data_IF_461080633164
#
_entry.id   IF_461080633164
#
_cell.length_a   1.000
_cell.length_b   1.000
_cell.length_c   1.000
_cell.angle_alpha   90.00
_cell.angle_beta   90.00
_cell.angle_gamma   90.00
#
_symmetry.space_group_name_H-M   'P 1'
#
loop_
_entity.id
_entity.type
_entity.pdbx_description
1 polymer ?
#
# COMPACT_ATOMS: atom_id res chain seq x y z
N UNK A 1 11.24 -11.47 29.71
CA UNK A 1 10.57 -12.15 30.45
C UNK A 1 11.17 -12.25 31.93
N UNK A 2 10.34 -11.69 32.65
CA UNK A 2 11.04 -11.78 34.25
C UNK A 2 12.04 -10.29 34.29
N UNK A 3 12.06 -9.63 34.03
CA UNK A 3 13.43 -8.62 33.84
C UNK A 3 14.26 -8.85 33.56
N UNK A 4 14.51 -10.16 32.54
CA UNK A 4 15.66 -10.33 31.55
C UNK A 4 15.57 -9.28 29.97
N UNK A 5 16.48 -8.44 29.28
CA UNK A 5 15.85 -8.07 28.42
C UNK A 5 16.34 -8.81 27.00
N UNK A 6 15.55 -8.77 26.17
CA UNK A 6 15.77 -9.22 24.72
C UNK A 6 14.40 -9.14 24.33
N UNK A 7 14.54 -10.20 22.66
CA UNK A 7 13.79 -9.82 21.69
C UNK A 7 12.83 -11.25 22.26
N UNK A 8 11.63 -11.14 21.52
CA UNK A 8 10.55 -12.37 21.39
C UNK A 8 10.66 -12.65 19.81
N UNK A 9 10.43 -13.64 19.55
CA UNK A 9 10.30 -14.00 18.18
C UNK A 9 9.08 -14.45 18.07
N UNK A 10 8.55 -14.53 16.99
CA UNK A 10 7.23 -15.66 16.23
C UNK A 10 6.78 -15.27 15.18
N UNK A 11 6.58 -16.74 14.35
CA UNK A 11 6.42 -17.15 12.98
C UNK A 11 5.40 -18.13 13.06
N UNK A 12 4.53 -18.00 11.89
CA UNK A 12 3.46 -18.47 11.47
C UNK A 12 4.28 -19.49 10.44
N UNK A 13 4.42 -20.55 10.57
CA UNK A 13 5.05 -21.85 9.76
C UNK A 13 4.52 -22.98 9.91
N UNK A 14 3.63 -23.42 9.86
CA UNK A 14 2.11 -24.75 10.11
C UNK A 14 2.88 -25.84 10.00
N UNK A 15 3.97 -26.06 8.07
CA UNK A 15 4.30 -27.00 7.40
C UNK A 15 5.78 -27.36 8.40
N UNK A 16 6.34 -26.32 8.72
CA UNK A 16 7.69 -26.87 8.88
C UNK A 16 7.95 -27.75 9.68
N UNK A 17 9.33 -28.38 9.76
CA UNK A 17 9.62 -29.44 10.44
C UNK A 17 10.53 -28.90 11.55
N UNK A 18 11.30 -27.70 11.83
CA UNK A 18 11.75 -27.09 12.35
C UNK A 18 12.07 -25.51 11.70
N UNK A 19 11.48 -24.84 12.91
CA UNK A 19 11.97 -22.63 12.66
C UNK A 19 12.85 -22.31 13.63
N UNK A 20 14.22 -21.65 12.94
CA UNK A 20 15.24 -21.58 14.13
C UNK A 20 15.36 -20.11 13.30
N UNK A 21 15.89 -18.99 14.50
CA UNK A 21 16.20 -17.68 14.41
C UNK A 21 17.52 -17.40 14.38
N UNK A 22 18.17 -16.63 12.96
CA UNK A 22 19.43 -16.63 12.58
C UNK A 22 19.56 -15.09 12.55
N UNK A 23 21.31 -14.81 12.97
CA UNK A 23 21.84 -13.63 12.78
C UNK A 23 23.21 -13.31 13.27
N UNK A 24 23.34 -12.41 13.34
CA UNK A 24 25.13 -11.79 13.66
C UNK A 24 25.11 -12.53 15.07
N UNK A 25 23.74 -12.60 16.13
CA UNK A 25 24.32 -13.01 17.74
C UNK A 25 24.47 -14.52 17.54
N UNK A 26 24.41 -15.09 16.16
CA UNK A 26 24.51 -16.76 16.92
C UNK A 26 25.71 -17.02 15.39
N UNK A 27 26.04 -15.69 14.69
CA UNK A 27 26.94 -16.20 13.17
C UNK A 27 26.13 -16.79 12.36
N UNK A 28 24.63 -16.57 12.15
CA UNK A 28 23.50 -17.04 11.13
C UNK A 28 23.45 -18.58 11.09
N UNK A 29 23.89 -19.38 12.38
CA UNK A 29 23.55 -20.46 12.09
C UNK A 29 22.13 -21.04 13.05
N UNK A 30 21.59 -21.35 11.89
CA UNK A 30 20.03 -22.33 12.56
C UNK A 30 20.18 -23.27 13.39
N UNK A 31 21.22 -24.07 13.48
CA UNK A 31 21.74 -24.92 14.61
C UNK A 31 21.51 -24.82 16.47
N UNK A 32 21.86 -23.17 16.69
CA UNK A 32 22.26 -22.59 17.79
C UNK A 32 20.70 -22.10 18.43
N UNK A 33 19.82 -21.81 17.61
CA UNK A 33 18.52 -21.02 17.79
C UNK A 33 17.44 -21.36 17.58
N UNK A 34 16.99 -22.73 17.61
CA UNK A 34 15.59 -23.47 17.01
C UNK A 34 14.42 -22.78 18.14
N UNK A 35 13.54 -22.81 17.57
CA UNK A 35 12.35 -22.09 18.08
C UNK A 35 11.61 -23.73 18.42
N UNK A 36 10.39 -23.24 19.67
CA UNK A 36 9.30 -24.37 19.81
C UNK A 36 7.82 -24.09 18.95
N UNK A 37 7.75 -24.85 18.83
CA UNK A 37 6.30 -24.97 18.27
C UNK A 37 5.44 -24.86 19.33
N UNK A 38 4.19 -23.55 19.44
CA UNK A 38 2.73 -23.23 19.95
C UNK A 38 1.47 -24.12 19.83
N UNK A 39 1.66 -25.70 20.23
CA UNK A 39 0.65 -26.41 20.25
C UNK A 39 0.97 -26.67 18.55
N UNK A 40 -0.75 -27.10 18.80
CA UNK A 40 -0.93 -27.21 16.92
C UNK A 40 -1.37 -25.97 16.46
N UNK A 41 -1.15 -24.58 17.01
CA UNK A 41 -1.34 -23.32 16.13
C UNK A 41 -0.38 -23.36 14.54
N UNK A 42 0.74 -23.75 14.92
CA UNK A 42 1.50 -23.74 13.89
C UNK A 42 2.88 -22.23 14.09
N UNK A 43 2.24 -21.75 15.46
CA UNK A 43 3.39 -20.72 15.45
C UNK A 43 4.60 -21.37 16.49
N UNK A 44 5.66 -20.46 15.87
CA UNK A 44 6.93 -20.88 16.69
C UNK A 44 7.69 -19.78 16.82
N UNK A 45 8.15 -19.75 18.53
CA UNK A 45 8.40 -19.14 19.34
C UNK A 45 9.97 -19.30 19.78
N UNK A 46 10.30 -17.94 20.19
CA UNK A 46 11.76 -18.18 21.14
C UNK A 46 12.36 -16.92 21.60
N UNK A 47 12.57 -16.81 22.63
CA UNK A 47 12.68 -15.48 23.75
C UNK A 47 14.55 -15.83 23.44
N UNK A 48 15.07 -14.30 23.04
CA UNK A 48 16.54 -14.83 22.87
C UNK A 48 17.17 -13.29 23.81
N UNK A 49 17.85 -13.57 24.83
CA UNK A 49 18.39 -12.39 25.74
C UNK A 49 19.18 -11.52 25.52
N UNK A 50 19.66 -10.63 25.59
CA UNK A 50 21.01 -9.72 25.18
C UNK A 50 20.96 -9.01 24.12
N UNK A 51 19.81 -9.30 23.31
CA UNK A 51 19.68 -8.63 21.81
C UNK A 51 18.87 -7.29 21.83
N UNK A 52 18.96 -6.47 21.02
CA UNK A 52 17.74 -4.89 21.14
C UNK A 52 17.69 -4.95 20.00
N UNK A 53 17.02 -3.46 19.59
CA UNK A 53 16.76 -2.79 18.64
C UNK A 53 17.88 -2.55 17.70
N UNK A 54 18.12 -2.86 16.03
CA UNK A 54 19.07 -2.65 15.64
C UNK A 54 19.88 -3.91 14.81
N UNK A 55 19.60 -5.11 15.64
CA UNK A 55 19.57 -6.58 15.40
C UNK A 55 19.29 -7.08 13.89
N UNK A 56 19.87 -7.71 13.22
CA UNK A 56 19.78 -8.16 12.03
C UNK A 56 19.43 -9.49 12.12
N UNK A 57 18.15 -10.04 11.65
CA UNK A 57 17.92 -11.72 12.18
C UNK A 57 17.40 -12.23 10.74
N UNK A 58 17.14 -13.35 10.35
CA UNK A 58 15.86 -14.04 9.36
C UNK A 58 15.70 -15.21 10.31
N UNK A 59 14.67 -15.65 9.63
CA UNK A 59 14.26 -17.32 9.77
C UNK A 59 14.97 -18.41 8.77
N UNK A 60 15.23 -19.90 9.40
CA UNK A 60 16.08 -20.63 8.71
C UNK A 60 14.23 -21.91 9.11
N UNK A 61 13.95 -21.89 8.10
CA UNK A 61 13.13 -22.54 7.91
C UNK A 61 13.50 -24.30 7.37
N UNK A 62 12.71 -25.35 8.04
CA UNK A 62 13.32 -26.72 7.35
C UNK A 62 11.90 -27.22 6.89
N UNK A 63 11.57 -27.25 5.83
CA UNK A 63 10.05 -27.74 5.12
C UNK A 63 9.49 -28.81 5.57
N UNK A 64 8.58 -29.67 4.88
CA UNK A 64 8.57 -31.20 5.30
C UNK A 64 9.05 -32.09 4.71
N UNK A 65 9.92 -31.21 3.44
CA UNK A 65 10.72 -31.90 2.71
C UNK A 65 12.09 -32.05 3.00
N UNK A 66 12.41 -31.25 3.97
CA UNK A 66 14.05 -31.71 4.85
C UNK A 66 14.40 -29.94 3.89
N UNK A 67 13.96 -29.64 2.91
CA UNK A 67 14.95 -28.25 2.64
C UNK A 67 14.85 -27.34 3.42
N UNK A 68 16.14 -26.63 3.39
CA UNK A 68 16.25 -25.25 4.17
C UNK A 68 15.55 -24.29 3.61
N UNK A 69 14.84 -23.29 4.01
CA UNK A 69 14.37 -21.80 3.24
C UNK A 69 15.10 -20.92 4.24
N UNK A 70 15.76 -19.69 3.85
CA UNK A 70 15.84 -18.60 4.51
C UNK A 70 14.81 -17.55 4.37
N UNK A 71 14.21 -17.12 5.20
CA UNK A 71 13.46 -16.73 5.27
C UNK A 71 13.16 -14.81 6.06
N UNK A 72 12.83 -13.67 5.29
CA UNK A 72 12.61 -12.30 6.48
C UNK A 72 11.36 -12.84 7.27
N UNK A 73 10.83 -11.57 8.24
CA UNK A 73 9.83 -12.16 8.95
C UNK A 73 8.61 -11.22 8.19
N UNK A 74 7.71 -11.87 8.03
CA UNK A 74 6.61 -11.22 7.38
C UNK A 74 6.32 -10.09 8.21
N UNK A 75 6.17 -9.93 9.79
CA UNK A 75 5.77 -8.81 10.74
C UNK A 75 7.32 -7.84 11.07
N UNK A 76 8.18 -7.68 10.61
CA UNK A 76 9.33 -7.07 10.66
C UNK A 76 9.19 -5.76 10.52
N UNK A 77 9.57 -4.74 11.87
CA UNK A 77 9.06 -3.28 12.24
C UNK A 77 10.01 -2.54 11.09
N UNK A 78 11.10 -3.20 10.87
CA UNK A 78 12.11 -2.45 10.08
C UNK A 78 13.03 -3.57 9.17
N UNK A 79 13.84 -2.99 7.99
CA UNK A 79 14.52 -4.07 7.08
C UNK A 79 15.68 -3.53 6.90
N UNK A 80 16.97 -4.34 6.38
CA UNK A 80 18.06 -3.82 5.83
C UNK A 80 17.78 -3.43 4.89
N UNK A 81 18.75 -1.69 4.64
CA UNK A 81 18.87 -1.34 3.51
C UNK A 81 19.10 -2.23 2.23
N UNK A 82 18.69 -2.26 1.13
CA UNK A 82 18.85 -2.95 -0.04
C UNK A 82 20.61 -2.72 -0.79
N UNK A 83 21.01 -4.09 -1.20
CA UNK A 83 20.87 -4.55 -1.63
C UNK A 83 20.77 -6.10 -0.17
N UNK A 84 21.07 -5.82 0.89
CA UNK A 84 20.57 -6.78 2.13
C UNK A 84 18.80 -7.02 2.22
N UNK A 85 18.76 -7.77 3.06
CA UNK A 85 17.07 -7.75 2.91
C UNK A 85 17.13 -9.20 3.95
N UNK A 86 17.80 -8.54 5.59
CA UNK A 86 17.38 -8.86 6.65
C UNK A 86 16.11 -8.32 7.22
N UNK A 87 15.77 -8.64 8.02
CA UNK A 87 14.77 -7.90 9.24
C UNK A 87 15.77 -7.47 10.13
N UNK A 88 15.15 -5.93 10.81
CA UNK A 88 15.81 -5.73 11.97
C UNK A 88 14.45 -5.32 12.78
N UNK A 89 15.09 -5.82 14.37
CA UNK A 89 15.08 -5.79 15.67
C UNK A 89 14.29 -4.09 15.79
N UNK A 90 12.82 -3.29 16.21
CA UNK A 90 12.73 -2.17 15.91
C UNK A 90 11.62 -1.68 17.16
N UNK A 91 11.95 -1.20 18.26
CA UNK A 91 10.72 -0.41 18.91
C UNK A 91 10.04 0.16 18.24
N UNK A 92 8.84 0.31 17.79
CA UNK A 92 8.05 0.79 16.97
C UNK A 92 7.20 1.75 18.47
N UNK A 93 7.39 0.81 19.34
CA UNK A 93 6.48 2.48 20.35
C UNK A 93 7.68 3.53 21.23
N UNK A 94 8.63 3.81 20.89
CA UNK A 94 9.49 4.22 21.77
C UNK A 94 9.18 6.27 20.90
N UNK A 95 8.68 6.36 19.25
CA UNK A 95 8.62 7.61 19.19
C UNK A 95 7.33 8.83 20.40
N UNK A 96 8.11 9.88 20.67
CA UNK A 96 7.49 10.94 21.05
C UNK A 96 6.79 11.59 20.20
N UNK A 97 5.34 11.23 20.11
CA UNK A 97 4.25 12.12 18.99
C UNK A 97 4.22 13.47 19.67
N UNK A 98 3.99 14.21 18.14
CA UNK A 98 3.90 15.79 18.62
C UNK A 98 2.31 16.29 17.85
N UNK A 99 1.81 15.05 17.32
CA UNK A 99 0.78 15.69 16.35
C UNK A 99 -0.66 15.55 17.60
N UNK A 100 -0.97 15.96 18.52
CA UNK A 100 -1.94 15.16 18.97
C UNK A 100 -2.97 15.91 19.29
N UNK A 101 -3.17 17.51 18.75
CA UNK A 101 -3.86 18.26 18.06
C UNK A 101 -4.44 17.78 16.79
N UNK A 102 -4.13 17.19 15.73
CA UNK A 102 -4.20 16.55 14.73
C UNK A 102 -5.37 15.67 14.91
N UNK A 103 -4.76 15.07 15.54
CA UNK A 103 -5.61 13.20 16.08
C UNK A 103 -6.67 13.49 16.73
N UNK A 104 -7.08 14.52 17.94
CA UNK A 104 -7.98 15.32 18.13
C UNK A 104 -8.87 15.62 17.09
N UNK A 105 -8.33 16.53 16.18
CA UNK A 105 -8.91 17.00 15.26
C UNK A 105 -9.73 16.36 14.27
N UNK A 106 -8.81 15.03 13.77
CA UNK A 106 -9.37 14.39 12.58
C UNK A 106 -10.26 13.78 12.92
N UNK A 107 -11.33 13.79 14.30
CA UNK A 107 -12.51 12.82 14.36
C UNK A 107 -13.32 14.25 14.49
N UNK A 108 -13.44 15.01 13.96
CA UNK A 108 -14.60 15.88 14.12
C UNK A 108 -14.52 16.87 12.85
N UNK A 109 -16.00 16.54 12.29
CA UNK A 109 -16.29 16.52 11.02
C UNK A 109 -16.83 15.27 10.09
N UNK A 110 -17.12 15.89 8.80
CA UNK A 110 -17.77 14.56 8.00
C UNK A 110 -16.66 14.70 6.69
N UNK A 111 -15.81 13.80 6.44
CA UNK A 111 -14.71 13.83 5.62
C UNK A 111 -15.59 13.71 3.93
N UNK A 112 -16.85 13.37 4.01
CA UNK A 112 -17.13 13.23 2.86
C UNK A 112 -17.83 14.90 2.09
N UNK A 113 -17.89 15.79 3.45
CA UNK A 113 -18.45 17.14 3.14
C UNK A 113 -17.27 18.07 3.45
N UNK A 114 -16.16 18.09 3.91
CA UNK A 114 -15.00 18.62 4.05
C UNK A 114 -14.28 18.52 2.27
N UNK A 115 -13.62 19.42 2.14
CA UNK A 115 -12.91 19.65 0.50
C UNK A 115 -11.48 19.16 1.13
N UNK A 116 -11.11 17.98 -0.02
CA UNK A 116 -10.16 17.35 -0.04
C UNK A 116 -9.37 17.76 -1.49
N UNK A 117 -7.97 17.74 -0.87
CA UNK A 117 -6.96 18.06 -2.38
C UNK A 117 -5.27 17.42 -1.89
N UNK A 118 -5.76 16.55 -3.08
CA UNK A 118 -4.82 15.31 -2.51
C UNK A 118 -3.16 15.49 -3.54
N UNK A 119 -2.38 15.39 -2.86
CA UNK A 119 -0.46 15.22 -3.70
C UNK A 119 -0.02 14.46 -3.83
N UNK A 120 -0.38 13.40 -4.58
CA UNK A 120 0.56 12.22 -4.79
C UNK A 120 1.86 12.32 -4.93
N UNK A 121 2.59 11.66 -4.32
CA UNK A 121 3.91 11.78 -4.46
C UNK A 121 4.89 10.56 -4.41
N UNK A 122 5.97 9.96 -5.18
CA UNK A 122 7.01 9.16 -4.77
C UNK A 122 7.98 9.75 -3.73
N UNK A 123 8.25 9.19 -3.25
CA UNK A 123 9.84 9.95 -2.58
C UNK A 123 11.46 9.74 -2.86
N UNK A 124 11.24 8.77 -3.49
CA UNK A 124 12.29 8.34 -3.80
C UNK A 124 12.67 9.16 -5.59
N UNK A 125 11.71 9.91 -6.08
CA UNK A 125 11.86 10.77 -7.60
C UNK A 125 11.53 11.99 -7.34
N UNK A 126 10.53 12.37 -6.23
CA UNK A 126 10.64 13.56 -5.82
C UNK A 126 11.29 14.99 -5.63
N UNK A 127 12.69 14.92 -5.15
CA UNK A 127 13.70 15.80 -5.10
C UNK A 127 14.71 14.55 -4.66
N UNK A 128 16.03 15.04 -5.01
CA UNK A 128 17.57 14.64 -4.91
C UNK A 128 18.38 15.32 -4.31
N UNK A 129 19.94 14.80 -3.74
CA UNK A 129 20.59 15.65 -3.62
C UNK A 129 22.03 15.56 -4.71
N UNK A 130 21.89 16.12 -5.91
CA UNK A 130 22.61 16.50 -6.69
C UNK A 130 24.24 16.59 -6.03
N UNK A 131 24.18 17.28 -5.14
CA UNK A 131 25.48 17.69 -4.84
C UNK A 131 26.06 16.78 -4.29
N UNK A 132 25.60 15.68 -3.49
CA UNK A 132 25.87 14.78 -3.01
C UNK A 132 25.53 13.25 -3.73
N UNK A 133 26.23 13.01 -4.53
CA UNK A 133 26.13 12.04 -5.72
C UNK A 133 24.28 11.48 -5.75
N UNK A 134 23.72 12.32 -6.19
CA UNK A 134 22.62 12.31 -6.41
C UNK A 134 21.68 11.35 -5.12
N UNK A 135 21.88 11.39 -4.33
CA UNK A 135 21.23 10.55 -2.66
C UNK A 135 20.18 10.97 -3.31
N UNK A 136 19.31 9.93 -2.36
CA UNK A 136 17.87 10.66 -1.31
C UNK A 136 17.80 11.16 -0.51
N UNK A 137 16.92 11.82 -0.15
CA UNK A 137 16.40 12.61 0.65
C UNK A 137 15.91 11.83 2.07
N UNK A 138 16.62 11.76 3.00
CA UNK A 138 15.87 11.02 4.19
C UNK A 138 14.48 11.61 4.58
N UNK A 139 13.85 10.91 5.65
CA UNK A 139 12.10 11.17 6.02
C UNK A 139 12.64 12.25 6.27
N UNK A 140 13.29 12.82 7.44
CA UNK A 140 13.50 13.83 7.97
C UNK A 140 13.74 15.47 7.00
N UNK A 141 14.74 15.09 5.74
CA UNK A 141 14.70 16.40 4.74
C UNK A 141 13.73 16.30 4.23
N UNK A 142 12.80 15.09 4.21
CA UNK A 142 11.66 15.50 2.98
C UNK A 142 10.55 16.70 3.39
N UNK A 143 9.87 15.86 4.47
CA UNK A 143 9.15 16.61 5.59
C UNK A 143 8.68 17.98 5.52
N UNK A 144 10.02 18.72 5.93
CA UNK A 144 9.65 20.08 5.58
C UNK A 144 9.64 20.74 4.37
N UNK A 145 10.30 20.36 3.59
CA UNK A 145 10.52 20.65 1.54
C UNK A 145 8.77 20.17 0.86
N UNK A 146 9.06 19.06 1.73
CA UNK A 146 7.07 18.55 0.73
C UNK A 146 5.79 19.53 1.69
N UNK A 147 5.72 19.35 2.88
CA UNK A 147 4.85 19.95 3.81
C UNK A 147 4.80 21.59 3.11
N UNK A 148 6.04 22.36 2.40
CA UNK A 148 6.13 24.03 1.97
C UNK A 148 5.69 23.89 0.81
N UNK A 149 5.95 23.15 -0.03
CA UNK A 149 5.52 23.04 -1.49
C UNK A 149 3.91 22.33 -1.42
N UNK A 150 3.14 21.77 -0.69
CA UNK A 150 2.32 20.99 -0.78
C UNK A 150 0.90 22.43 0.04
N UNK A 151 1.47 23.05 0.93
CA UNK A 151 0.95 24.38 1.53
C UNK A 151 1.28 25.06 0.59
N UNK A 152 1.91 25.27 -0.09
CA UNK A 152 2.03 26.65 -1.06
C UNK A 152 1.12 26.47 -2.26
N UNK A 153 1.00 25.11 -2.69
CA UNK A 153 -0.25 24.93 -3.91
C UNK A 153 -1.68 24.34 -2.62
N UNK A 154 -1.91 24.92 -2.37
CA UNK A 154 -3.27 24.71 -1.12
C UNK A 154 -3.47 23.25 -1.31
N UNK A 155 -2.87 22.33 -0.84
CA UNK A 155 -3.20 20.39 -1.15
C UNK A 155 -3.32 20.59 0.43
N UNK A 156 -3.99 19.70 0.89
CA UNK A 156 -5.04 19.55 2.17
C UNK A 156 -4.44 18.35 2.85
N UNK A 157 -4.19 17.32 1.88
CA UNK A 157 -3.04 15.95 2.21
C UNK A 157 -1.88 15.27 1.20
N UNK A 158 -0.92 14.69 1.78
CA UNK A 158 0.04 13.82 0.95
C UNK A 158 -0.60 12.35 0.68
N UNK A 159 -0.39 11.57 -0.81
CA UNK A 159 -0.41 10.61 -0.74
C UNK A 159 0.93 10.08 -0.90
N UNK A 160 1.07 9.26 0.03
CA UNK A 160 2.72 8.86 -0.77
C UNK A 160 2.54 7.17 -1.51
N UNK A 161 2.69 7.16 -3.00
CA UNK A 161 3.11 5.84 -3.31
C UNK A 161 4.01 5.17 -2.24
N UNK A 162 3.25 3.35 -2.31
CA UNK A 162 3.56 2.73 -1.93
C UNK A 162 5.14 3.12 -0.71
N UNK A 163 4.86 3.09 0.47
CA UNK A 163 6.27 3.46 1.16
C UNK A 163 6.95 2.24 2.03
N UNK A 164 6.12 1.11 1.86
CA UNK A 164 6.49 -0.35 2.49
C UNK A 164 7.68 -1.10 1.76
N UNK A 165 8.38 -1.72 2.61
CA UNK A 165 9.70 -2.27 1.92
C UNK A 165 9.76 -3.12 1.05
N UNK A 166 10.57 -2.47 0.08
CA UNK A 166 10.33 -3.34 -1.54
C UNK A 166 11.79 -3.42 -2.24
N UNK A 167 12.30 -4.48 -2.97
CA UNK A 167 13.29 -4.48 -3.15
C UNK A 167 13.77 -3.61 -4.42
N UNK A 168 13.09 -3.89 -5.55
CA UNK A 168 12.83 -2.98 -6.73
C UNK A 168 12.66 -1.66 -6.84
N UNK A 169 13.68 -0.64 -7.11
CA UNK A 169 13.61 0.52 -7.40
C UNK A 169 11.95 0.89 -8.73
N UNK A 170 12.52 -0.27 -9.41
CA UNK A 170 11.36 0.04 -10.41
C UNK A 170 10.05 -0.02 -10.69
N UNK A 171 9.63 -0.84 -9.45
CA UNK A 171 8.42 -1.25 -9.04
C UNK A 171 7.46 0.14 -8.58
N UNK A 172 8.58 1.22 -7.74
CA UNK A 172 7.93 2.35 -6.87
C UNK A 172 7.37 2.00 -5.77
N UNK A 173 7.67 0.48 -5.06
CA UNK A 173 6.86 0.14 -4.09
C UNK A 173 5.92 -1.12 -4.44
N UNK A 174 5.37 -0.78 -5.06
CA UNK A 174 4.34 -2.01 -5.40
C UNK A 174 4.41 -3.25 -5.45
N UNK A 175 5.77 -3.61 -5.56
CA UNK A 175 6.53 -5.19 -5.33
C UNK A 175 6.39 -5.30 -3.73
N UNK A 176 5.87 -5.25 -2.62
CA UNK A 176 6.40 -5.05 -1.34
C UNK A 176 6.69 -6.64 -0.88
N UNK A 177 8.05 -6.33 0.08
CA UNK A 177 8.46 -7.63 0.74
C UNK A 177 8.52 -7.36 2.29
N UNK A 178 8.24 -6.38 2.51
CA UNK A 178 8.37 -5.53 4.45
C UNK A 178 7.20 -5.11 4.67
N UNK A 179 6.27 -5.78 4.59
CA UNK A 179 4.43 -5.17 4.74
C UNK A 179 4.42 -4.31 6.28
N UNK A 180 5.00 -4.45 7.05
CA UNK A 180 4.73 -3.52 8.62
C UNK A 180 6.23 -3.01 8.16
N UNK A 181 7.10 -2.62 7.63
CA UNK A 181 8.51 -2.36 7.39
C UNK A 181 8.14 -0.90 6.92
N UNK A 182 8.36 0.69 7.04
CA UNK A 182 8.68 1.53 6.14
C UNK A 182 9.93 1.39 4.87
N UNK A 183 10.06 1.87 4.14
CA UNK A 183 10.98 1.71 3.29
C UNK A 183 12.71 1.83 3.79
N UNK A 184 13.54 1.16 4.44
CA UNK A 184 14.86 1.58 4.47
C UNK A 184 15.74 2.88 3.78
N UNK A 185 15.45 2.84 2.52
CA UNK A 185 15.74 4.16 1.51
C UNK A 185 16.16 5.25 1.74
N UNK A 186 14.99 5.88 2.86
CA UNK A 186 15.01 7.50 3.11
C UNK A 186 15.09 6.88 4.80
N UNK A 187 15.74 6.20 5.91
CA UNK A 187 15.63 6.40 7.15
C UNK A 187 15.33 5.27 7.91
N UNK A 188 14.96 5.07 8.85
CA UNK A 188 14.65 4.30 9.71
C UNK A 188 12.92 4.38 10.14
N UNK A 189 12.48 3.55 10.70
CA UNK A 189 10.81 3.61 11.46
C UNK A 189 10.86 5.29 11.43
N UNK A 190 11.23 5.39 12.99
CA UNK A 190 10.90 6.98 13.64
C UNK A 190 11.15 8.08 12.67
N UNK A 191 11.99 8.02 11.77
CA UNK A 191 12.25 9.15 11.13
C UNK A 191 11.10 9.25 10.03
N UNK A 192 10.22 7.92 9.45
CA UNK A 192 9.25 7.90 8.92
C UNK A 192 8.16 8.54 9.98
N UNK A 193 7.85 7.96 11.32
CA UNK A 193 7.04 8.68 12.48
C UNK A 193 7.51 10.41 12.11
N UNK A 194 8.92 11.18 12.41
CA UNK A 194 8.75 12.31 12.03
C UNK A 194 8.58 13.01 11.11
N UNK A 195 8.77 12.57 10.04
CA UNK A 195 7.77 12.73 8.52
C UNK A 195 6.30 12.65 8.94
N UNK A 196 5.69 12.15 9.25
CA UNK A 196 3.83 11.99 9.66
C UNK A 196 3.38 13.45 10.95
N UNK A 197 4.29 13.37 11.53
CA UNK A 197 4.37 14.31 12.81
C UNK A 197 4.92 15.55 12.01
N UNK A 198 5.49 15.55 11.11
CA UNK A 198 5.53 16.97 10.67
C UNK A 198 4.34 17.36 9.76
N UNK A 199 4.09 16.57 8.80
CA UNK A 199 2.61 16.81 7.79
C UNK A 199 1.70 17.10 9.11
N UNK A 200 1.83 16.64 9.41
CA UNK A 200 0.05 16.93 10.86
C UNK A 200 0.40 18.06 11.67
N UNK A 201 1.37 18.33 12.57
CA UNK A 201 1.79 19.53 12.88
C UNK A 201 1.19 20.89 11.93
N UNK A 202 1.35 20.62 10.93
CA UNK A 202 1.48 21.75 9.36
C UNK A 202 -0.06 21.70 9.22
N UNK A 203 -1.21 20.91 9.50
CA UNK A 203 -2.66 20.64 8.88
C UNK A 203 -2.32 19.87 7.69
N UNK A 204 -1.60 19.00 7.68
CA UNK A 204 -1.43 18.11 5.91
C UNK A 204 -1.11 16.51 6.77
N UNK A 205 -2.62 15.85 6.30
CA UNK A 205 -2.96 14.85 6.36
C UNK A 205 -2.13 13.94 5.15
N UNK A 206 -2.05 12.47 6.04
CA UNK A 206 -0.72 11.42 5.19
C UNK A 206 -1.86 10.61 4.93
N UNK A 207 -1.68 10.36 3.45
CA UNK A 207 -1.87 9.07 2.79
C UNK A 207 -1.18 8.08 2.74
N UNK A 208 -1.45 6.85 2.71
CA UNK A 208 -0.43 5.72 2.57
C UNK A 208 -1.54 4.94 1.19
N UNK A 209 -0.27 4.65 0.29
CA UNK A 209 -0.99 3.87 -1.16
C UNK A 209 -0.14 2.71 -0.31
N UNK A 210 -1.33 1.68 -0.02
CA UNK A 210 -0.95 0.50 0.28
C UNK A 210 -1.61 -1.26 -0.59
N UNK A 211 -0.68 -1.52 -0.51
CA UNK A 211 -0.61 -2.86 -1.77
C UNK A 211 -1.23 -4.35 -1.27
N UNK A 212 -2.04 -4.67 -0.76
CA UNK A 212 -3.08 -5.92 -0.08
C UNK A 212 -3.25 -7.01 -1.59
N UNK A 213 -3.07 -6.41 -3.11
CA UNK A 213 -3.50 -7.56 -3.53
C UNK A 213 -3.02 -8.75 -4.13
N UNK A 214 -1.00 -8.14 -4.59
CA UNK A 214 -0.23 -9.03 -4.47
C UNK A 214 1.52 -8.60 -4.18
N UNK A 215 2.15 -9.93 -4.48
CA UNK A 215 3.26 -9.14 -3.35
C UNK A 215 4.58 -10.04 -4.73
N UNK A 216 5.26 -10.14 -5.02
CA UNK A 216 7.04 -10.26 -5.53
C UNK A 216 6.87 -12.25 -5.42
N UNK A 217 7.67 -12.23 -6.06
CA UNK A 217 8.27 -13.67 -5.94
C UNK A 217 9.28 -13.97 -5.34
N UNK A 218 10.31 -13.47 -4.71
CA UNK A 218 11.27 -12.94 -4.16
C UNK A 218 11.20 -14.01 -2.94
N UNK A 219 12.32 -14.89 -3.44
CA UNK A 219 12.28 -16.30 -2.10
C UNK A 219 12.51 -16.20 -0.92
N UNK A 220 13.09 -15.20 -0.43
CA UNK A 220 13.52 -14.38 1.07
C UNK A 220 12.36 -14.06 1.60
N UNK A 221 11.51 -13.54 0.77
CA UNK A 221 9.66 -12.99 1.23
C UNK A 221 8.66 -14.29 1.97
N UNK A 222 7.79 -13.77 1.17
CA UNK A 222 6.41 -14.83 1.47
C UNK A 222 6.14 -15.61 1.08
N UNK A 223 6.47 -15.94 -0.85
CA UNK A 223 6.49 -16.98 -1.46
C UNK A 223 6.98 -18.29 -1.15
N UNK A 224 6.09 -19.09 -1.07
CA UNK A 224 6.70 -20.71 -0.75
C UNK A 224 7.24 -20.44 1.18
N UNK A 225 6.45 -19.78 1.63
CA UNK A 225 7.05 -19.34 3.25
C UNK A 225 7.78 -20.36 3.89
N UNK A 226 6.86 -21.72 4.34
CA UNK A 226 7.31 -22.67 4.81
C UNK A 226 7.54 -24.17 4.02
N UNK A 227 7.65 -23.70 2.56
CA UNK A 227 7.76 -24.74 1.72
C UNK A 227 6.40 -25.08 1.07
N UNK A 228 5.36 -24.18 1.09
CA UNK A 228 4.38 -24.38 0.73
C UNK A 228 3.87 -22.95 0.18
N UNK A 229 2.51 -23.02 -0.47
CA UNK A 229 1.86 -21.63 -0.84
C UNK A 229 1.03 -21.54 0.68
N UNK A 230 1.94 -20.47 1.48
CA UNK A 230 0.93 -19.99 2.67
C UNK A 230 0.09 -18.93 2.61
N UNK A 231 0.74 -17.79 2.22
CA UNK A 231 0.69 -16.66 1.36
C UNK A 231 -0.60 -16.33 0.17
N UNK A 232 -0.21 -17.04 -0.55
CA UNK A 232 -0.66 -17.18 -1.48
C UNK A 232 -1.65 -18.95 -2.18
N UNK A 233 -2.09 -18.83 -3.18
CA UNK A 233 -2.42 -20.01 -3.97
C UNK A 233 -1.31 -21.21 -4.67
N UNK A 234 -1.46 -22.08 -4.43
CA UNK A 234 -0.98 -23.50 -5.35
C UNK A 234 -1.02 -23.43 -7.01
N UNK A 235 -2.43 -22.97 -6.91
CA UNK A 235 -2.80 -22.83 -8.49
C UNK A 235 -2.73 -21.81 -8.75
N UNK A 236 -1.60 -21.78 -9.90
CA UNK A 236 -1.44 -20.16 -10.55
C UNK A 236 -2.67 -19.44 -11.65
N UNK A 237 -3.78 -20.34 -11.73
CA UNK A 237 -5.18 -19.76 -12.02
C UNK A 237 -6.24 -18.59 -11.23
N UNK A 238 -5.72 -18.45 -9.84
CA UNK A 238 -5.64 -18.20 -8.90
C UNK A 238 -4.92 -17.45 -8.30
N UNK A 239 -3.77 -17.64 -7.87
CA UNK A 239 -2.50 -18.03 -7.24
C UNK A 239 -1.60 -16.49 -7.93
N UNK A 240 -1.45 -16.23 -9.37
CA UNK A 240 -0.45 -15.49 -9.92
C UNK A 240 -1.43 -14.54 -10.83
N UNK A 241 -0.61 -13.16 -10.67
CA UNK A 241 -1.09 -12.04 -11.83
C UNK A 241 0.24 -12.07 -12.73
N UNK A 242 -0.07 -13.31 -14.04
CA UNK A 242 0.76 -13.24 -14.96
C UNK A 242 1.42 -11.79 -15.73
N UNK A 243 0.36 -11.05 -15.98
CA UNK A 243 1.40 -9.72 -16.25
C UNK A 243 2.02 -9.03 -15.75
N UNK A 244 1.99 -9.08 -14.34
CA UNK A 244 2.80 -8.06 -13.49
C UNK A 244 3.79 -9.52 -12.84
N UNK A 245 3.80 -10.60 -13.20
CA UNK A 245 4.82 -11.31 -12.50
C UNK A 245 4.47 -11.76 -10.92
N UNK A 246 3.59 -11.19 -10.58
CA UNK A 246 3.29 -11.28 -9.12
C UNK A 246 2.32 -12.55 -8.55
N UNK A 247 2.12 -12.48 -7.15
CA UNK A 247 1.50 -13.75 -6.71
C UNK A 247 0.41 -12.85 -6.04
N UNK A 248 -0.86 -13.58 -6.25
CA UNK A 248 -1.76 -13.51 -5.15
C UNK A 248 -2.10 -13.89 -4.06
N UNK A 249 -2.75 -12.78 -3.06
CA UNK A 249 -2.61 -13.26 -1.58
C UNK A 249 -4.43 -14.32 -1.57
N UNK A 250 -3.87 -15.18 -0.57
CA UNK A 250 -5.31 -16.50 -0.79
C UNK A 250 -6.11 -15.40 0.36
N UNK A 251 -7.10 -15.51 0.31
CA UNK A 251 -8.15 -14.45 0.84
C UNK A 251 -9.21 -15.14 1.31
N UNK A 252 -8.84 -16.89 1.45
CA UNK A 252 -9.90 -17.18 1.85
C UNK A 252 -9.21 -17.77 3.24
N UNK A 253 -8.11 -18.15 3.63
CA UNK A 253 -7.65 -18.49 4.28
C UNK A 253 -7.33 -17.10 5.69
N UNK A 254 -7.88 -17.14 6.90
CA UNK A 254 -7.67 -16.74 7.93
C UNK A 254 -6.61 -16.01 8.35
N UNK A 255 -5.56 -16.60 8.68
CA UNK A 255 -4.13 -16.02 8.95
C UNK A 255 -3.63 -15.09 7.84
N UNK A 256 -4.11 -15.54 6.86
CA UNK A 256 -3.59 -14.01 5.52
C UNK A 256 -4.45 -13.25 5.71
N UNK A 257 -6.05 -13.32 5.98
CA UNK A 257 -6.77 -12.06 6.15
C UNK A 257 -6.39 -11.46 7.46
N UNK A 258 -5.61 -12.29 8.69
CA UNK A 258 -5.24 -11.51 9.65
C UNK A 258 -4.60 -10.98 9.58
N UNK A 259 -3.23 -11.05 8.53
CA UNK A 259 -2.35 -10.58 8.23
C UNK A 259 -2.07 -9.25 7.32
N UNK A 260 -2.99 -9.07 6.35
CA UNK A 260 -3.12 -8.27 5.93
C UNK A 260 -4.00 -7.01 6.48
N UNK A 261 -5.49 -7.43 7.32
CA UNK A 261 -5.96 -6.80 8.52
C UNK A 261 -4.80 -6.00 9.47
N UNK A 262 -4.61 -6.66 9.95
CA UNK A 262 -3.90 -6.42 10.94
C UNK A 262 -2.43 -4.89 10.68
N UNK A 263 -1.88 -5.55 9.00
CA UNK A 263 -0.62 -4.57 8.41
C UNK A 263 -2.13 -3.28 8.51
N UNK A 264 -2.58 -3.28 7.89
CA UNK A 264 -3.97 -2.20 7.52
C UNK A 264 -3.81 -1.37 8.78
N UNK A 265 -4.35 -1.68 9.92
CA UNK A 265 -4.66 -1.15 11.23
C UNK A 265 -2.97 -0.57 11.39
N UNK A 266 -2.21 -1.63 11.63
CA UNK A 266 -0.99 -0.91 12.07
C UNK A 266 -0.10 -0.03 11.70
N UNK A 267 -0.39 0.52 9.62
CA UNK A 267 -0.18 1.82 9.73
C UNK A 267 -0.85 3.14 10.61
N UNK A 268 -2.46 2.87 10.84
CA UNK A 268 -3.35 3.41 11.21
C UNK A 268 -3.10 4.09 12.41
N UNK A 269 -2.72 2.75 13.23
CA UNK A 269 -2.33 2.84 14.80
C UNK A 269 -1.01 3.45 15.10
N UNK A 270 0.28 2.70 14.48
CA UNK A 270 1.65 2.76 14.79
C UNK A 270 2.44 4.14 14.05
N UNK A 271 1.72 4.54 13.01
CA UNK A 271 2.14 5.57 12.32
C UNK A 271 1.18 6.59 12.07
N UNK A 272 0.17 6.64 12.32
CA UNK A 272 -1.11 7.79 12.33
C UNK A 272 -1.06 8.44 10.66
N UNK A 273 -0.91 7.37 10.38
CA UNK A 273 -1.71 7.19 8.86
C UNK A 273 -3.18 7.93 8.82
N UNK A 274 -3.32 8.54 7.96
CA UNK A 274 -5.08 9.43 7.75
C UNK A 274 -6.14 8.51 6.75
N UNK A 275 -5.55 7.80 5.80
CA UNK A 275 -6.07 7.08 5.26
C UNK A 275 -5.52 5.89 4.75
N UNK A 276 -6.09 5.16 3.39
CA UNK A 276 -5.25 4.00 2.61
C UNK A 276 -5.66 3.92 1.34
N UNK A 277 -5.24 4.71 0.75
CA UNK A 277 -5.35 3.90 -1.36
C UNK A 277 -4.88 2.76 -1.54
N UNK A 278 -5.91 1.86 -1.52
CA UNK A 278 -6.08 0.49 -1.60
C UNK A 278 -5.77 0.42 -3.40
N UNK A 279 -4.56 -0.21 -3.33
CA UNK A 279 -4.32 -0.53 -4.68
C UNK A 279 -4.53 -1.99 -5.64
N UNK A 280 -5.12 -1.64 -6.56
CA UNK A 280 -5.81 -2.97 -7.52
C UNK A 280 -6.58 -3.19 -7.19
N UNK A 281 -7.33 -2.85 -6.50
CA UNK A 281 -9.32 -3.55 -5.57
C UNK A 281 -9.67 -4.54 -7.10
N UNK A 282 -9.43 -3.60 -8.20
CA UNK A 282 -10.25 -4.47 -9.64
C UNK A 282 -9.58 -6.05 -9.91
N UNK A 283 -8.29 -5.96 -9.18
CA UNK A 283 -7.46 -7.54 -9.42
C UNK A 283 -8.15 -8.50 -8.25
N UNK A 284 -8.38 -7.77 -6.70
CA UNK A 284 -9.10 -8.55 -6.11
C UNK A 284 -10.41 -9.10 -6.01
N UNK A 285 -11.20 -7.96 -6.75
CA UNK A 285 -12.79 -8.29 -6.74
C UNK A 285 -13.23 -9.78 -7.95
N UNK A 286 -11.79 -9.57 -9.39
CA UNK A 286 -12.66 -10.26 -10.40
C UNK A 286 -11.34 -11.60 -10.38
N UNK A 287 -11.78 -12.87 -10.48
CA UNK A 287 -11.26 -13.79 -10.35
C UNK A 287 -10.49 -14.24 -11.72
N UNK A 288 -11.33 -13.78 -12.91
CA UNK A 288 -10.70 -13.23 -14.79
C UNK A 288 -9.90 -11.90 -14.93
N UNK A 289 -9.28 -11.42 -13.89
CA UNK A 289 -9.23 -10.18 -13.92
C UNK A 289 -7.67 -10.19 -15.01
N UNK A 290 -7.20 -9.90 -15.62
CA UNK A 290 -6.59 -9.80 -16.69
C UNK A 290 -5.69 -11.42 -16.97
N UNK A 291 -6.99 -12.10 -17.18
CA UNK A 291 -6.69 -13.47 -17.93
C UNK A 291 -8.13 -14.06 -18.85
N UNK A 292 -7.42 -14.88 -19.86
CA UNK A 292 -8.02 -15.23 -20.58
C UNK A 292 -9.09 -16.42 -20.34
N UNK A 293 -9.61 -16.70 -21.21
CA UNK A 293 -10.75 -17.91 -20.84
C UNK A 293 -9.81 -19.34 -20.80
N UNK A 294 -10.07 -19.93 -19.41
CA UNK A 294 -9.41 -21.68 -19.21
C UNK A 294 -8.08 -20.92 -18.33
N UNK A 295 -8.12 -19.60 -17.98
CA UNK A 295 -6.90 -19.21 -17.31
C UNK A 295 -7.48 -18.79 -15.56
N UNK A 296 -8.53 -18.93 -15.56
CA UNK A 296 -8.54 -18.74 -14.01
C UNK A 296 -10.22 -19.74 -13.57
N UNK A 297 -10.12 -19.41 -12.43
CA UNK A 297 -11.33 -20.69 -11.66
C UNK A 297 -12.63 -19.87 -11.44
N UNK A 298 -14.04 -20.18 -11.69
CA UNK A 298 -14.89 -19.60 -11.29
C UNK A 298 -14.78 -19.74 -9.59
N UNK A 299 -15.68 -19.04 -9.47
CA UNK A 299 -16.33 -19.16 -8.13
C UNK A 299 -17.57 -20.28 -7.67
N UNK A 300 -17.56 -20.82 -6.28
CA UNK A 300 -18.16 -21.63 -5.86
C UNK A 300 -20.00 -21.75 -6.86
N UNK A 301 -20.27 -20.80 -7.43
CA UNK A 301 -21.34 -20.37 -7.90
C UNK A 301 -21.31 -20.30 -9.26
N UNK A 302 -20.34 -20.20 -9.99
CA UNK A 302 -20.48 -20.54 -11.36
C UNK A 302 -19.77 -18.80 -11.96
N UNK A 303 -19.85 -17.51 -10.90
CA UNK A 303 -19.20 -16.28 -11.06
C UNK A 303 -17.70 -16.43 -11.12
N UNK A 304 -17.68 -14.93 -11.55
CA UNK A 304 -16.36 -14.64 -11.79
C UNK A 304 -15.93 -13.69 -10.67
N UNK A 305 -16.90 -13.78 -9.20
CA UNK A 305 -16.61 -12.59 -8.40
C UNK A 305 -15.55 -13.47 -7.05
N UNK A 306 -14.98 -12.37 -7.13
CA UNK A 306 -13.86 -13.18 -5.66
C UNK A 306 -14.67 -12.68 -4.61
N UNK A 307 -15.47 -13.97 -3.94
CA UNK A 307 -16.14 -13.34 -2.22
C UNK A 307 -14.95 -13.77 -1.88
N UNK A 308 -14.18 -14.50 -1.46
CA UNK A 308 -13.04 -14.46 -0.21
C UNK A 308 -12.46 -12.71 -0.08
N UNK A 309 -12.78 -11.75 -1.44
CA UNK A 309 -11.78 -11.09 -1.19
C UNK A 309 -13.12 -9.63 -0.75
N UNK A 310 -14.21 -10.32 -1.43
CA UNK A 310 -15.29 -9.20 -1.31
C UNK A 310 -15.48 -9.36 0.22
N UNK A 311 -15.71 -9.96 0.91
CA UNK A 311 -15.70 -10.26 2.41
C UNK A 311 -14.23 -10.15 3.41
N UNK A 312 -13.44 -9.74 2.95
CA UNK A 312 -12.34 -9.26 3.33
C UNK A 312 -12.17 -7.70 3.18
N UNK A 313 -12.73 -6.88 1.65
CA UNK A 313 -12.86 -5.82 2.04
C UNK A 313 -14.21 -5.13 3.05
N UNK A 314 -14.85 -5.54 3.15
CA UNK A 314 -16.43 -5.58 4.26
C UNK A 314 -15.68 -5.68 5.61
N UNK A 315 -14.76 -6.54 5.76
CA UNK A 315 -14.21 -6.96 6.86
C UNK A 315 -13.22 -5.60 7.67
N UNK A 316 -12.77 -5.38 6.09
CA UNK A 316 -11.58 -4.38 6.41
C UNK A 316 -12.22 -2.83 7.25
N UNK A 317 -13.23 -2.61 6.23
CA UNK A 317 -13.49 -1.57 6.51
C UNK A 317 -14.17 -1.04 7.45
N UNK A 318 -14.80 -1.99 7.82
CA UNK A 318 -15.62 -2.03 9.07
C UNK A 318 -14.59 -2.03 10.02
N UNK A 319 -13.74 -2.78 10.17
CA UNK A 319 -12.51 -2.67 11.44
C UNK A 319 -11.70 -1.04 11.36
N UNK A 320 -11.77 -0.65 10.05
CA UNK A 320 -11.07 0.76 10.45
C UNK A 320 -11.81 2.06 10.37
N UNK A 321 -13.30 1.89 9.95
CA UNK A 321 -14.05 2.85 10.77
C UNK A 321 -14.54 3.09 11.61
N UNK A 322 -14.48 1.45 12.32
CA UNK A 322 -15.12 1.07 14.00
C UNK A 322 -13.75 1.54 15.28
N UNK A 323 -12.59 1.53 14.78
CA UNK A 323 -11.54 1.40 15.43
C UNK A 323 -10.42 2.89 15.27
N UNK A 324 -10.54 3.60 14.20
CA UNK A 324 -10.01 4.62 13.71
C UNK A 324 -10.92 5.78 13.56
N UNK A 325 -11.97 6.16 14.03
CA UNK A 325 -12.68 7.65 13.06
C UNK A 325 -12.09 8.44 12.79
N UNK A 326 -12.56 9.12 11.72
CA UNK A 326 -11.70 10.05 11.20
C UNK A 326 -10.69 9.70 9.78
N UNK A 327 -10.63 8.41 9.99
CA UNK A 327 -9.71 7.82 9.13
C UNK A 327 -10.40 7.38 8.12
N UNK A 328 -9.90 7.23 5.94
CA UNK A 328 -10.60 6.78 5.68
C UNK A 328 -9.84 5.54 4.31
N UNK A 329 -10.77 4.72 3.65
CA UNK A 329 -10.04 4.24 2.51
C UNK A 329 -10.62 4.69 1.05
N UNK A 330 -9.53 4.28 0.40
CA UNK A 330 -10.09 4.97 -0.81
C UNK A 330 -9.75 3.62 -1.81
N UNK A 331 -10.62 3.59 -2.79
CA UNK A 331 -10.63 2.24 -3.84
C UNK A 331 -9.75 2.76 -5.02
N UNK A 332 -8.65 1.94 -5.74
CA UNK A 332 -8.43 2.39 -6.88
C UNK A 332 -9.55 1.03 -6.98
N UNK A 333 -10.44 1.21 -7.79
CA UNK A 333 -11.09 0.16 -8.82
C UNK A 333 -11.83 1.05 -10.32
N UNK A 334 -11.36 0.03 -10.77
CA UNK A 334 -11.26 0.82 -12.36
C UNK A 334 -12.53 0.24 -13.15
N UNK A 335 -13.51 -0.44 -12.86
CA UNK A 335 -14.21 -1.61 -13.19
C UNK A 335 -15.73 -0.77 -12.90
N UNK A 336 -16.72 -1.10 -13.88
CA UNK A 336 -18.36 -0.60 -13.18
C UNK A 336 -18.76 -1.66 -12.02
N UNK A 337 -17.82 -2.34 -10.85
CA UNK A 337 -18.46 -2.68 -10.13
C UNK A 337 -19.45 -1.83 -9.03
N UNK A 338 -20.46 -2.15 -8.74
CA UNK A 338 -21.44 -1.23 -8.09
C UNK A 338 -21.35 -1.02 -6.27
N UNK A 339 -21.49 -0.14 -5.99
CA UNK A 339 -21.38 0.31 -4.10
C UNK A 339 -20.18 -0.30 -3.52
N UNK A 340 -19.18 0.23 -4.33
CA UNK A 340 -17.76 0.19 -3.53
C UNK A 340 -17.64 1.06 -2.33
N UNK A 341 -18.72 2.60 -2.54
CA UNK A 341 -18.59 3.37 -1.29
C UNK A 341 -19.89 3.23 -0.09
N UNK A 342 -20.86 2.14 -0.95
CA UNK A 342 -21.85 1.83 -0.42
C UNK A 342 -21.72 1.04 1.03
N UNK A 343 -22.07 1.68 2.19
CA UNK A 343 -21.91 1.20 3.41
C UNK A 343 -22.17 -0.79 3.35
N UNK A 344 -21.27 -1.39 4.39
CA UNK A 344 -21.30 -2.64 4.03
C UNK A 344 -22.66 -3.61 4.53
N UNK A 345 -23.05 -2.97 5.70
CA UNK A 345 -24.27 -3.93 5.75
C UNK A 345 -25.55 -3.08 4.84
N UNK A 346 -25.25 -1.87 4.18
CA UNK A 346 -26.23 -1.97 3.13
C UNK A 346 -25.87 -2.91 1.15
N UNK A 347 -24.75 -3.39 1.71
CA UNK A 347 -24.63 -4.47 0.81
C UNK A 347 -23.73 -4.31 0.33
N UNK A 348 -22.59 -3.26 0.19
CA UNK A 348 -21.93 -2.30 -0.32
C UNK A 348 -20.31 -3.33 0.00
N UNK A 349 -18.94 -2.69 -0.41
CA UNK A 349 -17.43 -2.75 0.55
C UNK A 349 -17.42 -2.37 1.60
N UNK A 350 -18.19 -1.10 1.32
CA UNK A 350 -17.63 -0.20 2.72
C UNK A 350 -16.52 0.81 2.30
N UNK A 351 -16.13 1.35 1.50
CA UNK A 351 -15.13 2.01 1.39
C UNK A 351 -15.31 3.45 1.53
N UNK A 352 -14.56 4.59 2.14
CA UNK A 352 -15.35 5.61 2.23
C UNK A 352 -15.08 6.67 0.53
N UNK A 353 -14.27 6.07 -0.03
CA UNK A 353 -14.12 6.92 -1.55
C UNK A 353 -13.76 5.54 -2.47
N UNK A 354 -13.83 6.18 -3.97
CA UNK A 354 -13.52 5.63 -5.18
C UNK A 354 -12.77 6.60 -6.19
N UNK A 355 -11.68 6.17 -6.61
CA UNK A 355 -11.40 6.87 -7.58
C UNK A 355 -12.23 6.94 -8.98
N UNK A 356 -12.24 7.56 -9.28
CA UNK A 356 -13.01 7.89 -10.74
C UNK A 356 -11.90 7.66 -12.13
N UNK A 357 -11.76 6.75 -12.17
CA UNK A 357 -10.85 6.43 -13.46
C UNK A 357 -11.61 6.61 -14.78
N UNK A 358 -13.20 6.10 -14.60
CA UNK A 358 -13.87 6.72 -16.12
C UNK A 358 -13.95 8.50 -16.39
N UNK A 359 -13.92 9.13 -15.70
CA UNK A 359 -13.63 10.56 -15.79
C UNK A 359 -12.57 10.75 -15.87
N UNK A 360 -11.32 10.21 -15.56
CA UNK A 360 -9.81 10.54 -16.03
C UNK A 360 -9.48 10.11 -16.99
N UNK A 361 -10.35 8.91 -17.49
CA UNK A 361 -9.80 8.38 -18.72
C UNK A 361 -10.15 9.07 -20.05
N UNK A 362 -11.85 9.66 -19.74
CA UNK A 362 -12.69 10.80 -20.65
C UNK A 362 -11.88 12.02 -20.60
N UNK A 363 -11.73 12.22 -19.59
CA UNK A 363 -11.29 13.57 -19.58
C UNK A 363 -9.99 14.01 -20.23
N UNK A 364 -8.69 12.98 -19.88
CA UNK A 364 -7.49 13.10 -21.15
C UNK A 364 -7.83 12.67 -22.81
N UNK A 365 -8.56 11.38 -22.75
CA UNK A 365 -8.95 11.62 -24.20
C UNK A 365 -9.60 13.14 -24.70
N UNK A 366 -10.13 13.56 -24.10
CA UNK A 366 -10.82 15.02 -24.76
C UNK A 366 -9.65 15.86 -24.64
N UNK A 367 -8.94 15.99 -23.89
CA UNK A 367 -7.54 16.77 -23.72
C UNK A 367 -6.58 16.77 -24.86
N UNK A 368 -6.73 15.59 -24.90
CA UNK A 368 -5.73 14.88 -26.11
C UNK A 368 -5.75 15.39 -27.10
N UNK A 369 -7.07 15.93 -27.96
CA UNK A 369 -7.60 16.14 -29.26
C UNK A 369 -7.25 17.11 -29.56
N UNK A 370 -6.93 17.67 -30.87
CA UNK A 370 -6.69 19.16 -31.71
C UNK A 370 -7.71 19.77 -31.09
N UNK A 371 -7.71 21.45 -30.75
CA UNK A 371 -8.63 21.71 -30.26
C UNK A 371 -9.76 22.11 -31.64
N UNK A 372 -10.05 21.82 -32.90
CA UNK A 372 -10.64 22.10 -33.37
C UNK A 372 -11.17 20.44 -33.72
N UNK A 373 -10.69 19.96 -33.14
CA UNK A 373 -11.73 18.39 -33.35
C UNK A 373 -12.86 18.57 -31.59
N UNK A 374 -12.37 19.02 -31.23
CA UNK A 374 -13.02 18.85 -29.53
C UNK A 374 -14.39 18.87 -29.13
N UNK A 375 -15.61 19.53 -30.56
CA UNK A 375 -16.70 19.27 -30.50
C UNK A 375 -17.04 18.49 -31.01
N UNK A 376 -16.33 17.22 -31.42
CA UNK A 376 -16.65 16.08 -31.65
C UNK A 376 -16.64 15.21 -30.16
N UNK A 377 -16.21 16.01 -29.28
CA UNK A 377 -15.69 14.40 -28.35
C UNK A 377 -16.33 15.25 -27.46
N UNK A 378 -17.08 16.31 -27.19
CA UNK A 378 -17.75 16.80 -25.87
C UNK A 378 -18.38 15.75 -24.91
N UNK A 379 -19.26 14.53 -25.54
CA UNK A 379 -19.71 13.45 -24.75
C UNK A 379 -18.23 13.25 -23.57
N UNK A 380 -17.28 13.12 -23.85
CA UNK A 380 -16.34 12.98 -22.90
C UNK A 380 -16.16 13.77 -21.49
N UNK A 381 -16.75 15.18 -21.66
CA UNK A 381 -16.87 15.64 -20.73
C UNK A 381 -17.89 15.33 -19.89
N UNK A 382 -18.92 14.81 -20.58
CA UNK A 382 -20.18 15.53 -19.91
C UNK A 382 -20.86 13.69 -19.20
N UNK A 383 -19.87 13.00 -19.80
CA UNK A 383 -20.48 11.31 -19.31
C UNK A 383 -20.31 11.11 -17.67
N UNK A 384 -19.36 11.90 -17.64
CA UNK A 384 -18.94 11.52 -15.49
C UNK A 384 -20.07 11.96 -15.53
N UNK A 385 -21.06 12.83 -15.78
CA UNK A 385 -22.15 14.11 -14.84
C UNK A 385 -23.62 12.73 -14.38
N UNK A 386 -23.27 11.69 -15.88
CA UNK A 386 -24.57 10.52 -15.06
C UNK A 386 -24.48 9.50 -13.96
N UNK A 387 -22.69 9.94 -13.50
CA UNK A 387 -22.62 8.92 -12.80
C UNK A 387 -22.01 9.99 -11.65
N UNK A 388 -21.82 10.66 -11.46
CA UNK A 388 -21.23 11.49 -10.18
C UNK A 388 -20.96 11.73 -9.10
N UNK A 389 -22.26 10.95 -8.90
CA UNK A 389 -22.99 11.11 -7.23
C UNK A 389 -22.94 9.56 -7.45
N UNK A 390 -22.98 8.61 -7.97
CA UNK A 390 -23.37 6.75 -7.54
C UNK A 390 -22.30 6.48 -6.55
N UNK A 391 -21.14 6.82 -6.44
CA UNK A 391 -19.96 6.97 -5.57
C UNK A 391 -19.19 8.16 -4.86
N UNK A 392 -18.86 7.76 -3.68
CA UNK A 392 -17.60 8.43 -2.93
C UNK A 392 -16.92 9.20 -3.99
N UNK A 393 -16.71 9.74 -5.16
CA UNK A 393 -15.38 10.01 -5.85
C UNK A 393 -14.60 11.36 -5.83
N UNK A 394 -13.23 10.50 -5.41
CA UNK A 394 -11.88 11.26 -5.69
C UNK A 394 -11.57 10.95 -7.36
N UNK A 395 -11.61 12.64 -8.03
CA UNK A 395 -10.94 12.72 -9.00
C UNK A 395 -9.48 12.15 -9.05
N UNK A 396 -8.62 11.80 -9.88
CA UNK A 396 -7.70 11.89 -9.77
C UNK A 396 -6.66 12.01 -11.45
N UNK A 397 -5.51 12.26 -11.25
CA UNK A 397 -4.43 12.13 -12.40
C UNK A 397 -3.56 11.57 -11.79
N UNK A 398 -3.44 10.08 -11.71
CA UNK A 398 -2.37 9.43 -10.92
C UNK A 398 -0.69 9.78 -11.37
N UNK A 399 -0.09 8.78 -10.87
CA UNK A 399 1.66 8.13 -11.68
C UNK A 399 1.21 7.68 -12.66
N UNK A 400 0.28 6.83 -12.66
CA UNK A 400 0.13 5.73 -13.91
C UNK A 400 0.00 6.73 -15.16
N UNK A 401 -0.95 7.53 -15.12
CA UNK A 401 -1.13 8.66 -16.14
C UNK A 401 0.28 9.13 -16.53
N UNK A 402 1.44 9.13 -15.87
CA UNK A 402 2.07 10.06 -16.39
C UNK A 402 3.85 9.58 -16.48
N UNK A 403 3.51 7.71 -16.28
CA UNK A 403 4.53 6.86 -16.69
C UNK A 403 6.18 6.96 -17.47
N UNK A 404 6.71 6.27 -17.74
CA UNK A 404 7.25 6.25 -18.84
C UNK A 404 6.70 5.40 -19.93
N UNK A 405 6.80 6.27 -21.11
CA UNK A 405 6.06 6.31 -22.28
C UNK A 405 4.89 7.05 -22.28
N UNK A 406 4.14 7.61 -21.05
CA UNK A 406 2.72 8.07 -21.96
C UNK A 406 3.15 9.70 -21.44
N UNK A 407 4.23 10.02 -20.87
CA UNK A 407 4.66 11.73 -21.00
C UNK A 407 3.55 12.44 -19.47
N UNK A 408 4.49 13.66 -19.47
CA UNK A 408 3.27 14.58 -18.56
C UNK A 408 2.43 14.83 -18.89
N UNK A 409 1.41 15.64 -17.85
CA UNK A 409 0.18 16.28 -18.49
C UNK A 409 0.52 16.79 -19.39
N UNK A 410 1.58 18.19 -18.78
CA UNK A 410 2.02 19.06 -20.36
C UNK A 410 1.80 18.35 -21.32
N UNK A 411 2.61 17.42 -21.67
CA UNK A 411 3.32 16.51 -23.02
C UNK A 411 2.07 16.24 -23.63
N UNK A 412 0.96 15.45 -23.21
CA UNK A 412 -0.49 15.16 -23.41
C UNK A 412 -1.14 16.37 -24.15
N UNK A 413 -1.22 17.74 -23.84
CA UNK A 413 -1.80 18.76 -24.53
C UNK A 413 -0.92 19.24 -25.70
N UNK A 414 -2.03 19.68 -26.37
CA UNK A 414 -1.71 20.08 -28.03
C UNK A 414 -1.37 21.68 -27.54
N UNK A 415 -0.79 21.69 -29.62
CA UNK A 415 -0.21 22.97 -29.59
C UNK A 415 1.35 23.27 -29.54
N UNK A 416 1.50 24.71 -29.13
CA UNK A 416 2.59 25.20 -28.83
C UNK A 416 3.09 25.56 -27.35
N UNK A 417 4.06 25.64 -26.60
CA UNK A 417 4.24 25.74 -25.52
C UNK A 417 3.20 26.61 -24.47
N UNK A 418 2.80 27.86 -25.02
CA UNK A 418 1.89 28.55 -24.47
C UNK A 418 0.45 27.71 -24.54
N UNK A 419 -0.05 27.40 -25.75
CA UNK A 419 -1.02 26.65 -25.93
C UNK A 419 -0.97 25.79 -24.80
N UNK A 420 -0.08 24.61 -24.58
CA UNK A 420 0.10 23.92 -23.56
C UNK A 420 -0.45 23.74 -22.67
N UNK A 421 0.22 25.06 -22.15
CA UNK A 421 0.40 25.61 -20.28
C UNK A 421 -0.97 25.98 -20.29
N UNK A 422 -1.50 26.67 -21.18
CA UNK A 422 -3.35 27.25 -21.09
C UNK A 422 -4.47 25.94 -21.25
N UNK A 423 -3.88 24.90 -21.95
CA UNK A 423 -5.06 23.64 -22.09
C UNK A 423 -4.92 22.91 -20.61
N UNK A 424 -3.52 23.05 -19.86
CA UNK A 424 -3.47 22.26 -18.56
C UNK A 424 -3.60 22.68 -17.53
N UNK A 425 -4.03 24.18 -17.46
CA UNK A 425 -4.58 25.19 -16.71
C UNK A 425 -6.21 25.24 -16.69
N UNK A 426 -6.97 24.85 -18.28
CA UNK A 426 -8.28 24.33 -18.30
C UNK A 426 -8.54 23.21 -17.70
N UNK A 427 -7.43 22.12 -18.00
CA UNK A 427 -7.61 20.84 -17.47
C UNK A 427 -7.92 20.67 -16.19
N UNK A 428 -6.89 21.50 -15.12
CA UNK A 428 -6.66 22.18 -13.75
C UNK A 428 -8.38 22.41 -13.14
N UNK A 429 -8.45 23.36 -13.86
CA UNK A 429 -9.66 24.71 -13.65
C UNK A 429 -10.94 23.62 -13.48
N UNK A 430 -11.11 22.52 -15.02
CA UNK A 430 -12.18 21.39 -14.85
C UNK A 430 -12.11 20.44 -13.66
N UNK A 431 -11.08 20.19 -13.54
CA UNK A 431 -10.79 18.71 -11.91
C UNK A 431 -11.54 19.56 -11.02
N UNK A 432 -10.73 20.91 -10.50
CA UNK A 432 -11.19 21.92 -9.18
C UNK A 432 -12.97 22.21 -9.44
N UNK A 433 -13.40 22.24 -10.49
CA UNK A 433 -15.06 22.04 -10.56
C UNK A 433 -15.81 21.41 -11.26
N UNK A 434 -15.75 20.14 -11.33
CA UNK A 434 -16.23 18.39 -11.36
C UNK A 434 -16.80 18.39 -9.70
N UNK A 435 -17.66 18.09 -9.60
CA UNK A 435 -18.24 17.13 -8.83
C UNK A 435 -17.29 16.24 -7.94
N UNK A 436 -16.68 15.76 -7.00
CA UNK A 436 -15.67 14.53 -6.35
C UNK A 436 -15.06 15.13 -5.36
N UNK A 437 -13.55 14.95 -4.61
CA UNK A 437 -12.59 15.23 -4.21
C UNK A 437 -11.35 15.30 -4.98
#
# INVERSE_FOLDING_TARGET
MDDTPGVSFAVWAPNAKRVSVIGDFNGWDGRLFPMRQMGSSGIWELFVPDIGAGTMYKYEIKTAEGHLRIKTDPYAFAMELRPGNASVVWNVDNYEWRDASWMAGRNVGNLLEEPMAIYEVHLGSWMRVAEEGDRWLTYRELAPRLVEHVKKFGFTHVELMPIAEHPFDGSWGYQVTGYYAPTSRFGNPDDFKSFVDTCHRHGIGVIMDWVPAHFPKDDYSLRLFDGTALYEHMDPRVGEHAEWGTLVFNFGRHEVRNFLMANALFWLDKYHIDGLRVDAVASMLYLDYGREDGEWIPNRYGGNENLEAISFFRELNKAVYGLFPGCFTAAEESTAWPGVTLPAHLGGLGFGFKWDMGWMHDTLLYFSKEPVHRKYHHNNLTFSMMYAYSENYVLTFSHDEVVYGKGSLLRKMKGDSWQKFANLRLLMAYMYTHPGK
#
